data_IF_069826923102
#
_entry.id   IF_069826923102
#
_cell.length_a   1.000
_cell.length_b   1.000
_cell.length_c   1.000
_cell.angle_alpha   90.00
_cell.angle_beta   90.00
_cell.angle_gamma   90.00
#
_symmetry.space_group_name_H-M   'P 1'
#
loop_
_entity.id
_entity.type
_entity.pdbx_description
1 polymer ?
#
# COMPACT_ATOMS: atom_id res chain seq x y z
N UNK A 1 6.85 -14.47 7.96
CA UNK A 1 6.98 -13.82 7.04
C UNK A 1 5.50 -12.83 7.19
N UNK A 2 5.96 -11.44 6.43
CA UNK A 2 5.22 -10.57 7.04
C UNK A 2 4.02 -11.17 5.35
N UNK A 3 3.16 -10.43 5.35
CA UNK A 3 2.41 -10.24 3.78
C UNK A 3 3.46 -9.84 2.53
N UNK A 4 4.03 -8.77 2.29
CA UNK A 4 4.80 -8.72 1.41
C UNK A 4 5.58 -9.45 1.31
N UNK A 5 6.32 -10.36 2.02
CA UNK A 5 7.18 -11.76 1.98
C UNK A 5 6.76 -12.42 1.23
N UNK A 6 5.24 -13.15 1.50
CA UNK A 6 4.84 -13.73 1.29
C UNK A 6 4.06 -13.73 -0.30
N UNK A 7 4.19 -12.31 -0.66
CA UNK A 7 3.78 -11.84 -2.23
C UNK A 7 4.90 -12.01 -2.86
N UNK A 8 6.33 -11.49 -2.59
CA UNK A 8 7.71 -11.75 -2.92
C UNK A 8 7.76 -13.63 -3.43
N UNK A 9 7.63 -14.50 -2.26
CA UNK A 9 7.81 -15.93 -2.24
C UNK A 9 6.70 -16.38 -3.54
N UNK A 10 5.71 -16.01 -4.10
CA UNK A 10 4.87 -16.11 -5.20
C UNK A 10 5.22 -15.68 -6.33
N UNK A 11 5.89 -13.98 -5.95
CA UNK A 11 6.44 -13.80 -7.51
C UNK A 11 7.69 -14.32 -8.26
N UNK A 12 8.65 -15.21 -7.18
CA UNK A 12 9.19 -16.08 -7.31
C UNK A 12 9.40 -17.35 -7.81
N UNK A 13 8.18 -17.94 -7.12
CA UNK A 13 7.85 -19.41 -7.16
C UNK A 13 7.31 -19.60 -8.99
N UNK A 14 6.43 -18.37 -9.00
CA UNK A 14 5.31 -18.27 -10.60
C UNK A 14 6.34 -17.52 -11.13
N UNK A 15 8.11 -17.27 -11.53
CA UNK A 15 8.69 -17.13 -12.49
C UNK A 15 8.75 -14.87 -12.73
N UNK A 16 7.78 -14.57 -11.50
CA UNK A 16 7.98 -12.92 -12.05
C UNK A 16 9.11 -12.62 -11.61
N UNK A 17 9.84 -11.26 -11.80
CA UNK A 17 10.68 -10.41 -11.46
C UNK A 17 10.77 -9.84 -9.99
N UNK A 18 11.72 -10.17 -8.98
CA UNK A 18 11.44 -9.02 -7.75
C UNK A 18 12.57 -8.72 -7.66
N UNK A 19 12.68 -7.14 -7.97
CA UNK A 19 13.49 -6.21 -8.07
C UNK A 19 14.39 -6.15 -6.99
N UNK A 20 15.79 -6.02 -7.11
CA UNK A 20 16.75 -5.95 -5.85
C UNK A 20 16.76 -4.58 -5.25
N UNK A 21 17.32 -3.61 -6.31
CA UNK A 21 16.97 -1.96 -6.49
C UNK A 21 15.62 -1.57 -6.70
N UNK A 22 15.42 -0.28 -6.45
CA UNK A 22 14.50 0.34 -6.48
C UNK A 22 14.64 1.13 -8.13
N UNK A 23 13.54 0.97 -8.48
CA UNK A 23 12.86 1.73 -10.08
C UNK A 23 11.91 0.81 -10.98
N UNK A 24 11.84 2.17 -12.06
CA UNK A 24 10.66 1.39 -12.54
C UNK A 24 11.31 0.26 -13.96
N UNK A 25 10.09 -0.49 -13.98
CA UNK A 25 10.71 -1.23 -14.93
C UNK A 25 10.26 -1.15 -16.22
N UNK A 26 10.12 -2.48 -17.37
CA UNK A 26 9.63 -1.67 -18.80
C UNK A 26 8.11 -1.25 -18.79
N UNK A 27 8.05 -0.27 -20.08
CA UNK A 27 6.29 0.08 -19.95
C UNK A 27 5.42 -1.53 -19.92
N UNK A 28 5.24 -2.34 -20.43
CA UNK A 28 4.48 -3.26 -19.76
C UNK A 28 4.59 -3.90 -18.70
N UNK A 29 5.26 -4.03 -17.71
CA UNK A 29 5.15 -4.06 -16.63
C UNK A 29 4.38 -3.45 -15.34
N UNK A 30 4.76 -1.51 -15.92
CA UNK A 30 4.48 -1.10 -15.18
C UNK A 30 2.97 -0.75 -15.58
N UNK A 31 2.39 -0.92 -16.69
CA UNK A 31 1.11 -1.14 -16.71
C UNK A 31 0.54 -1.95 -16.22
N UNK A 32 0.90 -3.40 -16.14
CA UNK A 32 0.50 -4.49 -16.00
C UNK A 32 -0.16 -4.21 -14.38
N UNK A 33 0.85 -3.37 -13.61
CA UNK A 33 1.16 -3.52 -12.13
C UNK A 33 -0.04 -2.60 -11.69
N UNK A 34 -0.81 -1.22 -12.21
CA UNK A 34 -1.49 -0.22 -12.30
C UNK A 34 -3.05 -0.94 -12.76
N UNK A 35 -2.92 -1.75 -13.82
CA UNK A 35 -3.86 -2.39 -14.55
C UNK A 35 -4.73 -3.60 -13.41
N UNK A 36 -3.68 -3.95 -12.39
CA UNK A 36 -4.19 -5.16 -11.83
C UNK A 36 -4.73 -4.66 -10.57
N UNK A 37 -3.78 -3.06 -9.83
CA UNK A 37 -4.73 -2.55 -9.13
C UNK A 37 -6.24 -2.39 -9.27
N UNK A 38 -6.36 -1.44 -10.67
CA UNK A 38 -7.46 -1.02 -11.22
C UNK A 38 -8.55 -1.83 -11.31
N UNK A 39 -8.14 -3.30 -11.50
CA UNK A 39 -9.30 -4.33 -11.73
C UNK A 39 -10.03 -4.76 -10.44
N UNK A 40 -9.34 -4.70 -9.32
CA UNK A 40 -9.46 -5.26 -7.92
C UNK A 40 -10.18 -3.74 -7.19
N UNK A 41 -9.54 -2.96 -7.78
CA UNK A 41 -10.44 -1.65 -7.59
C UNK A 41 -11.77 -1.63 -8.16
N UNK A 42 -12.02 -1.71 -9.15
CA UNK A 42 -13.12 -1.98 -9.80
C UNK A 42 -14.15 -2.96 -9.22
N UNK A 43 -13.46 -4.53 -8.85
CA UNK A 43 -14.06 -5.68 -7.84
C UNK A 43 -15.03 -5.37 -6.54
N UNK A 44 -14.10 -4.18 -6.00
CA UNK A 44 -14.25 -3.82 -4.57
C UNK A 44 -15.57 -2.82 -5.11
N UNK A 45 -15.68 -1.72 -5.80
CA UNK A 45 -17.00 -0.69 -6.51
C UNK A 45 -17.83 -1.96 -6.52
N UNK A 46 -17.79 -3.27 -7.27
CA UNK A 46 -19.21 -3.66 -7.50
C UNK A 46 -19.43 -4.47 -6.29
N UNK A 47 -18.63 -4.84 -5.70
CA UNK A 47 -18.97 -6.12 -4.19
C UNK A 47 -20.01 -5.16 -3.40
N UNK A 48 -19.59 -3.55 -3.04
CA UNK A 48 -20.27 -2.66 -1.81
C UNK A 48 -21.07 -2.79 -2.91
N UNK A 49 -21.02 -2.01 -4.01
CA UNK A 49 -22.79 -2.36 -4.96
C UNK A 49 -23.92 -3.46 -4.91
N UNK A 50 -23.18 -4.60 -4.84
CA UNK A 50 -24.05 -5.64 -4.60
C UNK A 50 -24.18 -5.59 -3.06
N UNK A 51 -23.21 -5.24 -1.80
CA UNK A 51 -23.25 -5.18 -0.49
C UNK A 51 -23.14 -7.26 -0.35
N UNK A 52 -22.12 -7.43 -0.83
CA UNK A 52 -21.88 -8.83 -0.54
C UNK A 52 -20.46 -8.31 -0.20
N UNK A 53 -20.39 -8.89 1.55
CA UNK A 53 -19.29 -8.79 2.25
C UNK A 53 -18.49 -10.09 1.85
N UNK A 54 -18.79 -11.08 1.41
CA UNK A 54 -17.78 -12.14 1.43
C UNK A 54 -16.74 -11.13 -0.09
N UNK A 55 -17.30 -10.74 -1.20
CA UNK A 55 -16.97 -10.50 -2.32
C UNK A 55 -16.25 -9.19 -1.76
N UNK A 56 -16.47 -8.25 -0.91
CA UNK A 56 -15.65 -6.96 -0.44
C UNK A 56 -14.41 -7.40 -0.30
N UNK A 57 -14.13 -8.67 1.16
CA UNK A 57 -13.41 -8.93 1.82
C UNK A 57 -12.01 -9.54 0.71
N UNK A 58 -12.86 -10.49 -0.32
CA UNK A 58 -11.91 -10.88 -1.11
C UNK A 58 -11.40 -9.40 -2.17
N UNK A 59 -12.03 -8.66 -2.32
CA UNK A 59 -11.48 -7.73 -3.12
C UNK A 59 -10.69 -6.45 -2.54
N UNK A 60 -10.72 -6.63 -1.27
CA UNK A 60 -9.87 -6.03 -0.50
C UNK A 60 -8.52 -6.42 -0.06
N UNK A 61 -8.60 -8.14 -0.16
CA UNK A 61 -7.45 -8.93 0.30
C UNK A 61 -6.62 -8.52 -1.07
N UNK A 62 -7.30 -8.40 -2.30
CA UNK A 62 -6.43 -8.81 -3.50
C UNK A 62 -5.86 -7.42 -3.96
N UNK A 63 -6.64 -6.01 -3.41
CA UNK A 63 -6.22 -5.25 -3.77
C UNK A 63 -4.43 -4.99 -2.20
N UNK A 64 -4.57 -5.49 -1.65
CA UNK A 64 -3.40 -5.81 -0.68
C UNK A 64 -2.32 -6.68 -2.03
N UNK A 65 -2.88 -7.78 -2.17
CA UNK A 65 -1.84 -8.56 -3.12
C UNK A 65 -1.45 -7.66 -3.82
N UNK A 66 -1.86 -7.60 -4.50
CA UNK A 66 -1.17 -6.33 -6.24
C UNK A 66 -0.66 -5.56 -5.67
N UNK A 67 -0.89 -4.43 -4.61
CA UNK A 67 -0.14 -3.69 -4.40
C UNK A 67 1.70 -4.35 -3.74
N UNK A 68 1.70 -5.09 -3.24
CA UNK A 68 2.56 -5.90 -2.50
C UNK A 68 3.08 -6.13 -3.70
N UNK A 69 2.68 -6.49 -4.71
CA UNK A 69 3.16 -7.05 -5.81
C UNK A 69 4.08 -5.97 -6.84
N UNK A 70 3.46 -4.96 -6.50
CA UNK A 70 3.81 -3.41 -7.57
C UNK A 70 4.72 -3.30 -6.25
N UNK A 71 5.02 -3.11 -5.25
CA UNK A 71 6.30 -2.99 -4.76
C UNK A 71 7.39 -4.16 -5.03
N UNK A 72 7.16 -4.77 -4.78
CA UNK A 72 8.18 -6.24 -5.34
C UNK A 72 9.08 -5.76 -7.27
N UNK A 73 7.86 -5.63 -7.64
CA UNK A 73 8.16 -5.11 -9.58
C UNK A 73 9.21 -3.99 -8.92
N UNK A 74 8.91 -2.84 -8.81
CA UNK A 74 9.47 -1.58 -8.66
C UNK A 74 10.80 -1.83 -7.59
N UNK A 75 10.96 -2.84 -6.78
CA UNK A 75 11.95 -2.86 -5.49
C UNK A 75 11.98 -2.12 -4.70
N UNK A 76 10.84 -1.61 -4.15
CA UNK A 76 10.23 -0.76 -2.98
C UNK A 76 10.00 -1.83 -1.81
N UNK A 77 10.74 -1.44 -0.62
CA UNK A 77 10.12 -2.31 0.41
C UNK A 77 9.11 -1.54 0.88
N UNK A 78 8.04 -2.07 0.78
CA UNK A 78 6.29 -1.60 1.00
C UNK A 78 6.49 -1.85 2.92
N UNK A 79 6.88 -2.93 3.41
CA UNK A 79 7.27 -2.68 4.46
C UNK A 79 7.62 -1.85 5.64
N UNK A 80 8.85 -1.29 5.43
CA UNK A 80 9.86 0.04 5.51
C UNK A 80 8.91 1.18 5.37
N UNK A 81 8.31 1.14 3.97
CA UNK A 81 7.77 1.95 3.92
C UNK A 81 6.74 2.00 4.73
N UNK A 82 5.66 1.05 4.95
CA UNK A 82 4.55 1.49 6.01
C UNK A 82 4.80 1.75 7.23
N UNK A 83 5.94 1.44 7.72
CA UNK A 83 6.42 1.74 9.43
C UNK A 83 6.72 3.03 9.33
N UNK A 84 7.46 3.45 8.03
CA UNK A 84 7.35 5.56 7.89
C UNK A 84 6.18 5.69 8.06
N UNK A 85 5.02 5.47 7.14
CA UNK A 85 3.86 5.91 6.97
C UNK A 85 3.74 6.03 8.69
N UNK A 86 3.36 4.69 9.02
CA UNK A 86 2.64 4.77 10.64
C UNK A 86 3.25 5.52 11.64
N UNK A 87 4.51 5.95 11.64
CA UNK A 87 5.37 6.53 12.12
C UNK A 87 4.63 8.22 12.23
N UNK A 88 4.60 8.46 10.71
CA UNK A 88 4.45 9.67 10.46
C UNK A 88 2.44 9.92 11.05
N UNK A 89 2.03 9.13 10.52
CA UNK A 89 0.41 9.49 10.89
C UNK A 89 0.28 9.29 12.70
N UNK A 90 0.86 8.85 13.13
CA UNK A 90 1.06 8.75 14.95
C UNK A 90 0.92 9.82 15.13
N UNK A 91 2.24 10.65 14.09
CA UNK A 91 2.57 12.21 14.52
C UNK A 91 1.52 13.34 14.53
N UNK A 92 0.68 13.08 14.15
CA UNK A 92 -0.27 13.60 13.72
C UNK A 92 -1.11 14.32 15.28
N UNK A 93 -1.03 13.31 16.10
CA UNK A 93 -1.64 14.07 17.92
C UNK A 93 -1.21 14.96 18.15
N UNK A 94 -2.34 15.62 18.79
CA UNK A 94 -1.97 16.96 19.71
C UNK A 94 -1.11 16.92 20.73
N UNK A 95 -0.40 17.59 21.09
CA UNK A 95 0.32 18.00 21.88
C UNK A 95 -0.19 17.34 23.45
N UNK A 96 -1.51 17.14 23.44
CA UNK A 96 -2.43 16.52 24.51
C UNK A 96 -1.98 14.54 24.64
N UNK A 97 -1.27 14.64 23.35
CA UNK A 97 -1.19 13.15 23.25
C UNK A 97 -3.16 12.99 22.28
N UNK A 98 -3.85 12.94 22.00
CA UNK A 98 -5.08 13.36 21.15
C UNK A 98 -5.13 13.51 20.13
N UNK A 99 -6.09 12.77 19.11
CA UNK A 99 -6.25 13.17 17.86
C UNK A 99 -6.80 14.61 17.95
N UNK A 100 -6.87 15.58 16.70
CA UNK A 100 -7.34 16.67 16.02
C UNK A 100 -8.47 16.32 15.34
N UNK A 101 -9.64 16.45 15.07
CA UNK A 101 -10.61 16.39 14.00
C UNK A 101 -11.10 17.99 13.28
N UNK A 102 -11.21 17.62 11.98
CA UNK A 102 -12.10 18.74 11.39
C UNK A 102 -13.68 18.92 11.71
N UNK A 103 -14.31 18.80 10.95
CA UNK A 103 -15.96 19.58 11.11
C UNK A 103 -16.44 18.10 10.12
N UNK A 104 -15.14 17.27 9.52
CA UNK A 104 -16.07 16.35 8.95
C UNK A 104 -15.50 14.94 9.32
N UNK A 105 -14.46 14.87 10.55
CA UNK A 105 -14.57 13.95 11.48
C UNK A 105 -13.01 13.83 10.92
N UNK A 106 -12.11 14.57 9.91
CA UNK A 106 -10.91 13.89 9.43
C UNK A 106 -9.94 13.94 9.95
N UNK A 107 -8.71 12.97 9.94
CA UNK A 107 -7.96 14.03 11.12
C UNK A 107 -6.78 14.63 10.42
N UNK A 108 -6.47 15.66 11.79
CA UNK A 108 -5.91 17.04 11.27
C UNK A 108 -4.78 16.59 11.58
N UNK A 109 -3.32 17.52 11.33
CA UNK A 109 -1.83 17.23 11.98
C UNK A 109 -1.79 18.14 12.63
N UNK A 110 -1.50 17.82 13.75
CA UNK A 110 -0.39 18.20 14.87
C UNK A 110 0.69 18.86 15.25
N UNK A 111 0.48 19.54 15.90
CA UNK A 111 2.19 20.52 16.10
C UNK A 111 3.68 19.33 15.87
N UNK A 112 3.46 18.81 16.10
CA UNK A 112 4.71 17.24 16.13
C UNK A 112 4.48 16.61 15.02
N UNK A 113 3.64 16.87 14.03
CA UNK A 113 3.39 16.25 12.46
C UNK A 113 4.66 16.48 12.22
N UNK A 114 5.35 15.05 11.36
CA UNK A 114 6.74 14.83 10.35
C UNK A 114 6.16 14.32 8.97
N UNK A 115 6.18 15.07 8.09
CA UNK A 115 6.08 13.80 6.82
C UNK A 115 6.54 12.72 6.48
N UNK A 116 6.25 11.35 6.35
CA UNK A 116 7.40 10.27 6.19
C UNK A 116 8.53 10.76 5.10
N UNK A 117 9.13 10.40 4.88
CA UNK A 117 10.58 10.06 4.29
C UNK A 117 10.60 8.73 3.77
N UNK A 118 10.08 8.67 2.39
CA UNK A 118 10.10 7.77 1.57
C UNK A 118 11.68 7.32 1.24
N UNK A 119 12.43 8.40 1.08
CA UNK A 119 13.52 8.30 0.14
C UNK A 119 14.26 7.50 0.38
N UNK A 120 14.54 7.40 1.79
CA UNK A 120 15.67 6.09 2.50
C UNK A 120 15.55 5.13 2.35
N UNK A 121 14.46 4.83 2.12
CA UNK A 121 14.42 2.83 1.12
C UNK A 121 14.25 3.11 -0.09
N UNK A 122 14.58 3.80 -0.96
CA UNK A 122 14.90 4.09 -2.48
C UNK A 122 16.49 4.09 -2.54
N UNK A 123 16.70 3.06 -3.55
CA UNK A 123 18.35 2.57 -3.71
C UNK A 123 18.55 3.35 -4.98
#
# INVERSE_FOLDING_TARGET
MTNFEKVGLFMTTFGQEVKKKSGFSSNKINDLRINLIEEELNEFKDAMSKKDLKEVADALTDILYVTYGAGHAFGINLDDCFEEVQKSNMSKLGSDGKPIYNEHVKVMKGPNYFKPNLNKFLT
#
